data_IF_528027379693
#
_entry.id   IF_528027379693
#
_cell.length_a   1.000
_cell.length_b   1.000
_cell.length_c   1.000
_cell.angle_alpha   90.00
_cell.angle_beta   90.00
_cell.angle_gamma   90.00
#
_symmetry.space_group_name_H-M   'P 1'
#
loop_
_entity.id
_entity.type
_entity.pdbx_description
1 polymer ?
#
# COMPACT_ATOMS: atom_id res chain seq x y z
N UNK A 1 7.59 2.70 -28.43
CA UNK A 1 9.05 3.53 -27.25
C UNK A 1 10.64 2.54 -27.83
N UNK A 2 11.72 3.34 -28.30
CA UNK A 2 12.55 2.55 -28.76
C UNK A 2 13.23 1.90 -27.37
N UNK A 3 14.39 0.92 -27.71
CA UNK A 3 15.07 0.68 -26.04
C UNK A 3 15.61 1.52 -25.35
N UNK A 4 16.26 2.28 -26.64
CA UNK A 4 17.29 3.85 -25.92
C UNK A 4 16.23 4.77 -24.76
N UNK A 5 14.81 5.07 -25.27
CA UNK A 5 13.93 5.39 -24.69
C UNK A 5 13.67 4.79 -23.41
N UNK A 6 13.25 3.81 -23.14
CA UNK A 6 12.98 2.82 -21.91
C UNK A 6 14.33 2.95 -20.43
N UNK A 7 15.07 2.52 -21.27
CA UNK A 7 16.51 2.83 -20.45
C UNK A 7 16.62 4.09 -20.00
N UNK A 8 16.39 5.24 -20.73
CA UNK A 8 16.87 6.71 -20.61
C UNK A 8 15.83 6.74 -19.05
N UNK A 9 14.37 6.52 -19.58
CA UNK A 9 13.21 6.73 -18.69
C UNK A 9 13.30 5.53 -17.40
N UNK A 10 13.84 5.04 -17.17
CA UNK A 10 14.61 3.98 -15.70
C UNK A 10 15.33 4.60 -15.17
N UNK A 11 16.14 5.20 -15.98
CA UNK A 11 17.57 5.85 -15.25
C UNK A 11 16.75 7.04 -14.36
N UNK A 12 15.94 7.32 -14.89
CA UNK A 12 15.05 8.85 -14.76
C UNK A 12 14.30 8.72 -13.48
N UNK A 13 13.73 7.89 -13.27
CA UNK A 13 13.03 7.24 -12.37
C UNK A 13 13.76 7.19 -11.39
N UNK A 14 14.66 5.90 -11.75
CA UNK A 14 15.76 5.58 -10.35
C UNK A 14 16.06 6.64 -9.72
N UNK A 15 17.18 7.58 -10.61
CA UNK A 15 17.58 8.95 -9.92
C UNK A 15 16.34 9.81 -9.18
N UNK A 16 15.27 9.97 -9.58
CA UNK A 16 14.18 10.65 -8.99
C UNK A 16 13.89 9.75 -7.57
N UNK A 17 13.88 8.52 -7.30
CA UNK A 17 13.81 7.85 -6.35
C UNK A 17 14.72 8.01 -5.46
N UNK A 18 16.15 7.97 -6.05
CA UNK A 18 17.00 8.44 -4.96
C UNK A 18 17.10 9.69 -4.47
N UNK A 19 16.77 10.26 -5.60
CA UNK A 19 16.70 12.03 -4.61
C UNK A 19 15.84 12.11 -3.89
N UNK A 20 14.28 11.41 -3.59
CA UNK A 20 13.33 11.27 -2.77
C UNK A 20 14.17 10.55 -1.72
N UNK A 21 14.84 9.43 -1.57
CA UNK A 21 15.15 8.34 -0.55
C UNK A 21 16.07 9.90 0.38
N UNK A 22 16.64 10.62 0.00
CA UNK A 22 17.94 11.39 0.46
C UNK A 22 17.13 12.51 0.94
N UNK A 23 15.93 13.07 0.28
CA UNK A 23 15.07 14.11 1.00
C UNK A 23 14.71 13.46 2.06
N UNK A 24 14.02 12.53 2.31
CA UNK A 24 13.25 11.54 3.37
C UNK A 24 14.46 11.54 4.19
N UNK A 25 15.72 10.86 4.02
CA UNK A 25 16.79 10.59 5.06
C UNK A 25 16.54 8.69 5.14
N UNK A 26 15.70 8.10 4.83
CA UNK A 26 15.72 7.05 4.85
C UNK A 26 15.94 6.40 3.64
N UNK A 27 16.94 5.25 3.33
CA UNK A 27 17.17 4.39 2.09
C UNK A 27 16.19 2.91 2.18
N UNK A 28 15.84 2.96 3.09
CA UNK A 28 15.01 1.15 3.62
C UNK A 28 13.94 0.94 2.50
N UNK A 29 13.13 1.64 2.13
CA UNK A 29 12.13 1.94 1.21
C UNK A 29 12.25 1.76 0.07
N UNK A 30 13.66 2.63 -0.62
CA UNK A 30 14.14 2.08 -1.85
C UNK A 30 14.75 0.89 -2.06
N UNK A 31 15.39 0.22 -1.27
CA UNK A 31 15.72 -1.05 -0.90
C UNK A 31 14.65 -2.19 -1.01
N UNK A 32 13.62 -1.79 -0.44
CA UNK A 32 12.52 -2.51 -0.62
C UNK A 32 11.67 -2.74 -1.87
N UNK A 33 11.39 -1.57 -2.76
CA UNK A 33 10.89 -1.61 -3.51
C UNK A 33 11.67 -2.11 -4.58
N UNK A 34 13.04 -1.65 -4.73
CA UNK A 34 14.17 -2.73 -5.93
C UNK A 34 14.06 -4.08 -5.86
N UNK A 35 13.41 -4.71 -4.78
CA UNK A 35 13.64 -5.80 -4.26
C UNK A 35 12.28 -6.51 -4.57
N UNK A 36 11.27 -5.46 -4.54
CA UNK A 36 9.66 -5.83 -5.05
C UNK A 36 9.65 -5.88 -6.41
N UNK A 37 10.28 -4.91 -6.85
CA UNK A 37 10.22 -4.97 -8.57
C UNK A 37 11.31 -6.06 -9.39
N UNK A 38 12.25 -6.56 -9.09
CA UNK A 38 13.03 -7.85 -9.44
C UNK A 38 12.12 -8.87 -9.05
N UNK A 39 11.39 -9.69 -7.78
CA UNK A 39 10.25 -10.32 -7.69
C UNK A 39 8.84 -10.08 -8.51
N UNK A 40 8.48 -8.96 -8.87
CA UNK A 40 7.48 -8.81 -9.22
C UNK A 40 7.63 -9.07 -10.98
N UNK A 41 8.78 -9.01 -11.43
CA UNK A 41 9.55 -9.17 -12.56
C UNK A 41 9.20 -10.68 -13.07
N UNK A 42 9.97 -11.50 -11.76
CA UNK A 42 9.98 -12.99 -11.73
C UNK A 42 8.45 -13.21 -11.81
N UNK A 43 7.75 -12.96 -11.36
CA UNK A 43 6.43 -13.46 -11.39
C UNK A 43 5.45 -13.25 -12.67
N UNK A 44 5.75 -11.83 -13.43
CA UNK A 44 5.25 -11.92 -14.77
C UNK A 44 6.48 -13.08 -15.56
N UNK A 45 7.21 -13.68 -15.58
CA UNK A 45 7.63 -14.49 -16.27
C UNK A 45 7.68 -16.23 -16.19
N UNK A 46 7.28 -16.25 -14.51
CA UNK A 46 6.41 -17.41 -14.32
C UNK A 46 5.40 -17.74 -13.79
N UNK A 47 4.81 -16.60 -13.86
CA UNK A 47 3.34 -16.87 -12.79
C UNK A 47 3.47 -17.88 -12.07
N UNK A 48 4.52 -17.41 -11.11
CA UNK A 48 4.62 -18.01 -10.05
C UNK A 48 3.76 -17.71 -8.83
N UNK A 49 2.19 -17.40 -7.83
CA UNK A 49 1.55 -16.92 -6.88
C UNK A 49 2.66 -16.50 -6.11
N UNK A 50 3.81 -17.40 -5.32
CA UNK A 50 4.42 -16.91 -4.08
C UNK A 50 5.21 -15.82 -4.20
N UNK A 51 5.61 -15.27 -5.51
CA UNK A 51 6.30 -14.58 -5.84
C UNK A 51 5.36 -13.01 -6.15
N UNK A 52 4.00 -13.36 -6.75
CA UNK A 52 3.17 -12.54 -6.24
C UNK A 52 2.68 -11.60 -5.12
N UNK A 53 2.84 -12.74 -4.55
CA UNK A 53 2.40 -12.64 -3.18
C UNK A 53 3.47 -11.84 -2.20
N UNK A 54 4.65 -12.23 -2.40
CA UNK A 54 6.23 -11.63 -1.76
C UNK A 54 6.01 -10.09 -2.54
N UNK A 55 6.55 -10.21 -3.80
CA UNK A 55 6.55 -8.98 -4.37
C UNK A 55 5.72 -7.95 -3.70
N UNK A 56 4.29 -7.80 -4.30
CA UNK A 56 3.45 -7.18 -3.63
C UNK A 56 3.15 -6.45 -2.45
N UNK A 57 3.87 -7.43 -1.33
CA UNK A 57 4.17 -7.19 0.06
C UNK A 57 5.39 -6.39 0.53
N UNK A 58 6.77 -7.04 -0.14
CA UNK A 58 7.33 -6.35 -0.45
C UNK A 58 6.90 -4.29 -1.05
N UNK A 59 6.56 -4.15 -2.14
CA UNK A 59 5.92 -3.16 -2.57
C UNK A 59 5.14 -2.30 -1.46
N UNK A 60 4.25 -2.93 -0.69
CA UNK A 60 3.27 -2.45 0.25
C UNK A 60 4.26 -1.92 1.63
N UNK A 61 5.07 -2.76 1.98
CA UNK A 61 6.15 -2.45 2.80
C UNK A 61 7.08 -1.05 2.73
N UNK A 62 7.13 -1.02 1.49
CA UNK A 62 8.51 -0.44 1.11
C UNK A 62 7.46 1.62 0.66
N UNK A 63 6.39 1.33 0.36
CA UNK A 63 5.27 2.56 0.19
C UNK A 63 4.96 2.91 1.46
N UNK A 64 4.83 2.30 2.55
CA UNK A 64 4.40 1.88 3.94
C UNK A 64 5.61 2.87 4.67
N UNK A 65 6.52 1.88 4.57
CA UNK A 65 7.77 2.88 4.98
C UNK A 65 8.50 4.59 4.63
N UNK A 66 8.09 4.40 3.58
CA UNK A 66 7.78 5.66 2.78
C UNK A 66 6.67 6.98 3.50
N UNK A 67 5.55 6.47 3.33
CA UNK A 67 4.49 7.19 4.27
C UNK A 67 4.90 7.33 5.21
N UNK A 68 5.50 6.46 6.15
CA UNK A 68 5.60 6.88 7.59
C UNK A 68 6.71 7.77 8.03
N UNK A 69 7.77 7.74 6.90
CA UNK A 69 8.59 8.93 7.00
C UNK A 69 8.19 10.16 6.22
N UNK A 70 7.66 10.25 5.42
CA UNK A 70 7.47 11.24 4.38
C UNK A 70 6.43 12.08 5.44
N UNK A 71 5.07 11.23 5.79
CA UNK A 71 4.14 11.98 5.85
C UNK A 71 3.74 12.06 7.62
N UNK A 72 4.40 11.42 8.18
CA UNK A 72 4.22 11.07 9.58
C UNK A 72 3.02 10.12 10.02
N UNK A 73 2.35 9.60 9.13
CA UNK A 73 0.86 8.80 9.09
C UNK A 73 1.57 7.67 9.94
N UNK A 74 0.73 7.63 11.13
CA UNK A 74 1.63 6.37 12.01
C UNK A 74 0.26 5.04 11.82
N UNK A 75 0.67 4.20 11.46
CA UNK A 75 0.13 2.97 10.63
C UNK A 75 -0.01 2.88 9.25
N UNK A 76 0.36 3.84 8.44
CA UNK A 76 0.33 3.90 7.07
C UNK A 76 1.49 2.22 6.64
N UNK A 77 1.90 1.89 7.27
CA UNK A 77 2.78 0.68 7.12
C UNK A 77 1.62 -0.53 6.93
N UNK A 78 0.86 -1.17 7.64
CA UNK A 78 0.16 -1.69 8.10
C UNK A 78 -1.32 -1.26 7.01
N UNK A 79 -1.57 -0.25 6.53
CA UNK A 79 -2.43 0.08 6.02
C UNK A 79 -1.77 -0.52 3.84
N UNK A 80 -0.57 0.16 3.98
CA UNK A 80 -0.11 -0.37 2.98
C UNK A 80 -0.05 -1.80 2.54
N UNK A 81 0.87 -2.49 3.64
CA UNK A 81 0.68 -4.15 3.58
C UNK A 81 -0.72 -4.47 3.60
N UNK A 82 -1.62 -4.22 4.10
CA UNK A 82 -2.86 -4.98 3.79
C UNK A 82 -3.57 -4.08 2.27
N UNK A 83 -3.75 -3.41 2.18
CA UNK A 83 -3.89 -3.05 0.58
C UNK A 83 -3.33 -4.13 -0.29
N UNK A 84 -1.84 -3.77 -0.03
CA UNK A 84 -1.35 -4.98 -1.48
C UNK A 84 -1.65 -5.76 -1.05
N UNK A 85 -2.14 -7.03 -0.10
CA UNK A 85 -2.61 -8.31 0.34
C UNK A 85 -4.08 -8.22 -0.61
N UNK A 86 -4.84 -7.46 -0.81
CA UNK A 86 -5.95 -7.30 -0.95
C UNK A 86 -5.90 -7.21 -2.83
N UNK A 87 -4.86 -6.38 -2.92
CA UNK A 87 -4.30 -6.15 -4.19
C UNK A 87 -3.98 -7.81 -5.41
N UNK A 88 -3.18 -8.34 -4.29
CA UNK A 88 -2.59 -9.84 -4.70
C UNK A 88 -4.24 -10.54 -4.98
N UNK A 89 -4.94 -10.40 -4.55
CA UNK A 89 -6.54 -11.12 -4.62
C UNK A 89 -7.25 -10.42 -5.90
N UNK A 90 -7.25 -9.39 -6.12
CA UNK A 90 -7.60 -8.34 -7.00
C UNK A 90 -6.88 -9.02 -8.51
N UNK A 91 -5.79 -9.44 -8.40
CA UNK A 91 -4.96 -9.95 -9.64
C UNK A 91 -5.20 -11.58 -9.94
N UNK A 92 -5.05 -12.23 -8.81
CA UNK A 92 -5.27 -13.74 -8.88
C UNK A 92 -5.69 -14.31 -7.73
N UNK A 93 -6.86 -14.30 -8.36
CA UNK A 93 -8.01 -15.06 -7.75
C UNK A 93 -7.85 -16.25 -7.67
N UNK A 94 -8.18 -16.77 -5.72
CA UNK A 94 -8.15 -17.86 -5.49
C UNK A 94 -8.59 -18.81 -3.98
N UNK A 95 -9.11 -20.05 -4.03
CA UNK A 95 -10.34 -20.62 -3.46
C UNK A 95 -9.68 -20.43 -1.77
N UNK A 96 -10.57 -19.82 -1.07
CA UNK A 96 -9.82 -19.50 -0.05
C UNK A 96 -10.04 -17.43 0.71
N UNK A 97 -9.41 -16.82 -0.33
CA UNK A 97 -9.82 -15.29 -0.24
C UNK A 97 -9.01 -14.77 0.98
N UNK A 98 -8.33 -15.36 1.75
CA UNK A 98 -7.53 -14.93 3.38
C UNK A 98 -6.59 -13.84 2.61
N UNK A 99 -6.05 -13.75 1.53
CA UNK A 99 -5.50 -12.21 1.20
C UNK A 99 -6.13 -11.29 1.45
N UNK A 100 -7.12 -11.07 1.18
CA UNK A 100 -8.47 -10.54 1.60
C UNK A 100 -8.79 -9.92 2.55
N UNK A 101 -9.03 -11.23 3.78
CA UNK A 101 -9.75 -10.92 5.01
C UNK A 101 -8.10 -10.24 5.96
N UNK A 102 -7.09 -11.05 5.60
CA UNK A 102 -5.73 -10.04 6.30
C UNK A 102 -5.25 -9.09 5.84
N UNK A 103 -5.75 -8.82 4.45
CA UNK A 103 -5.37 -7.64 4.16
C UNK A 103 -6.75 -6.20 4.36
N UNK A 104 -7.69 -6.65 4.46
CA UNK A 104 -8.22 -5.85 5.16
C UNK A 104 -8.52 -5.54 6.94
N UNK A 105 -8.30 -6.99 7.28
CA UNK A 105 -7.75 -6.88 9.02
C UNK A 105 -6.83 -5.54 9.15
N UNK A 106 -5.63 -5.79 8.61
CA UNK A 106 -4.27 -4.87 8.44
C UNK A 106 -4.35 -3.54 8.12
N UNK A 107 -5.66 -3.52 6.89
CA UNK A 107 -6.04 -2.16 6.35
C UNK A 107 -6.90 -1.02 7.80
N UNK A 108 -7.88 -2.09 8.59
CA UNK A 108 -8.58 -1.75 9.26
C UNK A 108 -7.68 -1.16 10.91
N UNK A 109 -6.69 -1.82 11.18
CA UNK A 109 -6.08 -1.24 12.52
C UNK A 109 -5.08 -0.76 12.45
N UNK A 110 -4.45 -0.50 10.97
CA UNK A 110 -3.61 0.72 9.94
C UNK A 110 -4.05 1.84 10.88
N UNK A 111 -5.50 1.77 10.06
CA UNK A 111 -6.29 3.02 10.18
C UNK A 111 -6.72 3.40 11.82
N UNK A 112 -7.22 2.38 12.50
CA UNK A 112 -7.32 2.94 13.54
C UNK A 112 -6.39 3.57 14.14
N UNK A 113 -5.00 2.90 13.90
CA UNK A 113 -3.77 3.19 14.98
C UNK A 113 -3.31 5.04 14.35
N UNK A 114 -3.54 5.18 13.59
CA UNK A 114 -3.52 6.44 12.39
C UNK A 114 -4.36 7.66 13.23
N UNK A 115 -5.60 6.87 13.29
CA UNK A 115 -6.76 7.65 13.71
C UNK A 115 -6.53 8.61 15.48
N UNK A 116 -5.96 6.52 16.36
CA UNK A 116 -5.58 7.16 17.64
C UNK A 116 -4.51 7.97 17.51
N UNK A 117 -3.35 7.57 16.41
CA UNK A 117 -1.78 8.32 17.14
C UNK A 117 -2.75 10.11 16.22
N UNK A 118 -3.60 10.50 15.71
CA UNK A 118 -3.98 11.67 15.35
C UNK A 118 -4.42 12.77 16.55
N UNK A 119 -5.17 11.87 17.09
CA UNK A 119 -5.73 12.68 18.58
C UNK A 119 -7.37 12.68 18.56
N UNK A 120 -7.69 13.31 19.62
CA UNK A 120 -9.11 12.90 19.92
C UNK A 120 -10.11 13.77 18.84
N UNK A 121 -9.17 14.95 18.00
CA UNK A 121 -10.09 15.69 16.83
C UNK A 121 -10.46 14.70 15.65
N UNK A 122 -9.53 14.04 15.50
CA UNK A 122 -9.34 12.63 14.47
C UNK A 122 -10.37 11.67 15.02
N UNK A 123 -10.31 10.97 16.26
CA UNK A 123 -11.32 10.16 16.58
C UNK A 123 -12.65 10.86 16.29
N UNK A 124 -13.29 11.75 16.27
CA UNK A 124 -14.25 12.62 16.73
C UNK A 124 -15.30 13.01 15.36
N UNK A 125 -13.83 13.33 14.10
CA UNK A 125 -14.11 13.47 12.64
C UNK A 125 -14.32 11.90 11.95
N UNK A 126 -13.62 11.30 12.07
CA UNK A 126 -13.28 9.82 11.95
C UNK A 126 -14.91 9.13 12.54
N UNK A 127 -15.63 9.04 13.86
CA UNK A 127 -16.57 8.54 14.31
C UNK A 127 -17.90 9.42 13.40
N UNK A 128 -18.28 10.89 13.18
CA UNK A 128 -18.99 11.64 12.24
C UNK A 128 -18.80 11.23 10.96
N UNK A 129 -17.93 10.68 10.30
CA UNK A 129 -17.98 10.40 8.77
C UNK A 129 -18.44 8.91 8.59
N UNK A 130 -18.41 7.76 9.83
CA UNK A 130 -18.43 6.50 9.68
C UNK A 130 -20.60 6.69 10.27
N UNK A 131 -20.64 7.20 10.93
CA UNK A 131 -21.92 7.83 11.50
C UNK A 131 -22.75 8.40 10.45
N UNK A 132 -22.52 9.60 9.72
CA UNK A 132 -22.74 9.89 8.55
C UNK A 132 -23.15 9.33 7.22
N UNK A 133 -22.63 8.09 7.11
CA UNK A 133 -22.17 7.30 5.90
C UNK A 133 -23.22 6.21 6.40
N UNK A 134 -23.65 5.68 7.90
CA UNK A 134 -24.68 4.40 8.13
C UNK A 134 -25.66 5.53 8.03
N UNK A 135 -26.31 6.29 8.58
CA UNK A 135 -27.10 7.45 8.24
C UNK A 135 -28.07 7.30 6.77
N UNK A 136 -26.59 8.08 6.03
CA UNK A 136 -27.18 7.86 4.36
C UNK A 136 -27.74 7.04 3.81
N UNK A 137 -26.87 5.89 3.93
CA UNK A 137 -27.39 4.85 3.80
C UNK A 137 -28.57 3.81 3.96
N UNK A 138 -29.08 4.07 5.04
CA UNK A 138 -30.02 3.96 5.72
C UNK A 138 -31.24 4.60 5.17
N UNK A 139 -30.93 5.79 4.96
CA UNK A 139 -32.04 6.49 3.97
C UNK A 139 -32.20 6.21 2.86
N UNK A 140 -30.85 5.91 1.72
CA UNK A 140 -30.77 5.54 0.65
C UNK A 140 -31.75 4.44 0.56
N UNK A 141 -31.31 3.66 1.24
CA UNK A 141 -32.42 2.44 1.64
C UNK A 141 -33.74 2.37 2.00
N UNK A 142 -34.57 3.56 1.90
CA UNK A 142 -35.92 3.82 2.00
C UNK A 142 -36.59 4.39 1.14
N UNK A 143 -35.59 4.67 -0.18
CA UNK A 143 -36.58 5.27 -1.71
C UNK A 143 -36.21 4.00 -2.10
#
# INVERSE_FOLDING_TARGET
>A
MSVLARLLFAIAVFAALVLLALSVGSGAWLWLLTAATVVLYLYGRTGAYPLLVVGALLAGAALGILLEATLRWSGAFLVSLGTAAVTVEAIEERPGHWPVAVGLAFVGLGVLVGIVDAGPGAVLLASLLVGGAVVWRLLARGR
#
